data_IF_198897585604
#
_entry.id   IF_198897585604
#
_cell.length_a   1.000
_cell.length_b   1.000
_cell.length_c   1.000
_cell.angle_alpha   90.00
_cell.angle_beta   90.00
_cell.angle_gamma   90.00
#
_symmetry.space_group_name_H-M   'P 1'
#
loop_
_entity.id
_entity.type
_entity.pdbx_description
1 polymer ?
#
# COMPACT_ATOMS: atom_id res chain seq x y z
N UNK A 1 -8.35 7.11 6.26
CA UNK A 1 -7.16 7.18 5.01
C UNK A 1 -5.71 6.32 5.14
N UNK A 2 -5.13 5.76 4.31
CA UNK A 2 -4.29 4.91 3.84
C UNK A 2 -2.70 5.61 4.82
N UNK A 3 -2.76 7.03 4.40
CA UNK A 3 -1.70 7.89 4.50
C UNK A 3 -1.42 8.22 6.27
N UNK A 4 -2.54 8.17 6.54
CA UNK A 4 -2.74 8.77 8.02
C UNK A 4 -2.38 7.37 9.07
N UNK A 5 -2.50 6.37 8.37
CA UNK A 5 -2.49 5.11 9.35
C UNK A 5 -0.78 4.73 8.81
N UNK A 6 -0.16 5.21 8.15
CA UNK A 6 1.52 5.05 7.48
C UNK A 6 2.56 6.17 8.35
N UNK A 7 1.66 6.81 7.98
CA UNK A 7 2.11 8.47 9.00
C UNK A 7 2.24 8.09 10.81
N UNK A 8 1.11 7.96 11.35
CA UNK A 8 0.86 8.07 12.56
C UNK A 8 -0.12 6.84 12.96
N UNK A 9 0.27 5.35 12.50
CA UNK A 9 -0.76 4.35 12.97
C UNK A 9 -0.50 4.01 14.31
N UNK A 10 0.41 3.75 14.77
CA UNK A 10 0.54 3.13 16.30
C UNK A 10 -0.36 4.33 17.14
N UNK A 11 -0.31 5.88 16.90
CA UNK A 11 -0.50 6.78 17.39
C UNK A 11 -2.09 6.89 17.51
N UNK A 12 -2.77 6.47 16.30
CA UNK A 12 -3.97 6.42 15.75
C UNK A 12 -4.81 5.08 16.22
N UNK A 13 -3.97 3.68 16.01
CA UNK A 13 -4.55 2.70 17.05
C UNK A 13 -4.64 2.66 18.36
N UNK A 14 -3.51 2.91 19.28
CA UNK A 14 -3.84 3.37 20.40
C UNK A 14 -4.52 4.30 20.56
N UNK A 15 -5.19 5.48 20.09
CA UNK A 15 -5.95 6.58 20.31
C UNK A 15 -7.48 5.70 20.51
N UNK A 16 -7.47 5.46 19.05
CA UNK A 16 -9.04 4.85 18.69
C UNK A 16 -9.23 3.75 20.44
N UNK A 17 -8.13 2.81 20.46
CA UNK A 17 -8.32 1.66 21.68
C UNK A 17 -9.15 2.28 22.99
N UNK A 18 -7.89 3.55 23.58
CA UNK A 18 -8.33 3.98 24.37
C UNK A 18 -9.56 5.03 24.39
N UNK A 19 -10.47 5.54 23.24
CA UNK A 19 -11.59 5.77 22.94
C UNK A 19 -12.79 4.70 23.18
N UNK A 20 -12.79 3.56 22.88
CA UNK A 20 -13.10 2.47 22.59
C UNK A 20 -13.67 2.73 21.08
N UNK A 21 -12.95 3.10 20.21
CA UNK A 21 -13.47 3.58 18.73
C UNK A 21 -12.79 2.30 18.00
N UNK A 22 -13.75 1.80 17.36
CA UNK A 22 -13.23 0.85 16.01
C UNK A 22 -12.87 1.59 14.34
N UNK A 23 -12.49 1.25 14.26
CA UNK A 23 -11.60 1.08 12.78
C UNK A 23 -12.00 0.34 12.10
N UNK A 24 -12.93 0.71 10.95
CA UNK A 24 -13.13 -0.31 10.05
C UNK A 24 -12.41 0.12 8.57
N UNK A 25 -11.24 -0.69 8.29
CA UNK A 25 -11.15 -0.15 6.77
C UNK A 25 -11.79 -0.42 5.52
N UNK A 26 -11.27 0.63 5.06
CA UNK A 26 -12.22 0.49 3.42
C UNK A 26 -11.47 0.61 2.15
N UNK A 27 -10.33 0.35 2.40
CA UNK A 27 -9.49 -0.29 1.82
C UNK A 27 -8.95 -1.17 1.16
N UNK A 28 -9.70 -1.87 -0.39
CA UNK A 28 -9.86 -2.97 -0.94
C UNK A 28 -9.57 -4.30 0.14
N UNK A 29 -8.16 -4.43 -0.07
CA UNK A 29 -7.21 -4.94 0.80
C UNK A 29 -7.75 -5.31 2.02
N UNK A 30 -7.65 -4.22 3.07
CA UNK A 30 -7.72 -4.42 4.27
C UNK A 30 -9.33 -4.63 4.36
N UNK A 31 -10.16 -4.03 4.04
CA UNK A 31 -11.61 -4.43 4.14
C UNK A 31 -11.99 -6.15 3.61
N UNK A 32 -10.92 -7.08 2.95
CA UNK A 32 -11.32 -8.13 2.75
C UNK A 32 -10.24 -8.94 3.42
N UNK A 33 -9.27 -8.46 4.20
CA UNK A 33 -8.84 -8.99 5.35
C UNK A 33 -9.76 -9.23 6.51
N UNK A 34 -9.83 -8.15 6.86
CA UNK A 34 -11.00 -7.57 7.91
C UNK A 34 -12.42 -8.46 8.05
N UNK A 35 -12.72 -8.70 6.62
CA UNK A 35 -14.09 -9.91 6.96
C UNK A 35 -13.54 -11.02 7.07
N UNK A 36 -12.64 -11.56 6.37
CA UNK A 36 -11.86 -12.76 6.44
C UNK A 36 -11.57 -13.31 8.09
N UNK A 37 -11.01 -12.15 8.88
CA UNK A 37 -10.56 -12.40 10.45
C UNK A 37 -12.20 -12.04 11.23
N UNK A 38 -12.92 -11.93 10.42
CA UNK A 38 -14.75 -11.83 11.15
C UNK A 38 -15.44 -12.82 11.51
N UNK A 39 -15.17 -13.79 10.40
CA UNK A 39 -15.64 -14.83 10.67
C UNK A 39 -15.11 -16.45 11.75
N UNK A 40 -14.26 -15.84 12.35
CA UNK A 40 -13.48 -16.38 13.07
C UNK A 40 -13.40 -15.61 14.45
N UNK A 41 -12.82 -16.17 15.97
CA UNK A 41 -11.69 -15.39 17.01
C UNK A 41 -10.71 -15.45 16.15
N UNK A 42 -10.06 -14.75 15.73
CA UNK A 42 -9.07 -14.82 14.48
C UNK A 42 -7.79 -14.72 14.98
N UNK A 43 -8.50 -13.89 16.81
CA UNK A 43 -7.18 -13.17 17.24
C UNK A 43 -5.87 -14.30 17.48
N UNK A 44 -5.86 -15.52 17.02
CA UNK A 44 -4.95 -16.12 17.89
C UNK A 44 -4.79 -17.77 16.46
N UNK A 45 -5.06 -17.27 15.68
CA UNK A 45 -5.24 -18.63 14.54
C UNK A 45 -4.31 -17.81 13.36
N UNK A 46 -4.00 -17.13 12.87
CA UNK A 46 -3.36 -16.51 11.79
C UNK A 46 -2.49 -16.21 11.85
N UNK A 47 -1.56 -17.53 10.67
CA UNK A 47 -0.03 -17.06 10.53
C UNK A 47 0.39 -16.10 9.57
N UNK A 48 -0.02 -15.84 8.97
CA UNK A 48 -0.23 -14.16 7.58
C UNK A 48 -1.60 -14.29 6.94
N UNK A 49 -1.34 -12.71 6.74
CA UNK A 49 -2.09 -12.27 5.82
C UNK A 49 -1.30 -11.75 4.33
N UNK A 50 -2.17 -12.38 3.36
CA UNK A 50 -1.50 -11.91 2.15
C UNK A 50 -2.08 -10.99 1.19
N UNK A 51 -1.77 -9.52 0.85
CA UNK A 51 -2.59 -8.55 0.38
C UNK A 51 -1.95 -8.93 -1.62
N UNK A 52 -2.74 -8.72 -2.06
CA UNK A 52 -2.81 -8.83 -3.27
C UNK A 52 -2.82 -7.58 -4.58
N UNK A 53 -2.03 -7.12 -5.42
CA UNK A 53 -2.00 -6.42 -6.09
C UNK A 53 -2.13 -6.83 -6.97
N UNK A 54 -2.51 -5.68 -8.55
CA UNK A 54 -2.82 -5.90 -9.47
C UNK A 54 -1.10 -6.01 -10.64
N UNK A 55 -0.17 -5.36 -9.80
CA UNK A 55 0.76 -5.60 -10.51
C UNK A 55 1.59 -4.05 -11.10
N UNK A 56 0.33 -3.40 -11.47
CA UNK A 56 0.49 -2.09 -11.94
C UNK A 56 0.36 -2.12 -13.65
N UNK A 57 1.11 -1.18 -14.38
CA UNK A 57 0.71 -0.91 -16.11
C UNK A 57 1.98 -1.77 -16.02
N UNK A 58 3.09 -2.01 -15.19
CA UNK A 58 4.12 -1.91 -16.00
C UNK A 58 4.75 -3.77 -15.46
N UNK A 59 3.86 -4.20 -15.51
CA UNK A 59 4.15 -5.68 -15.03
C UNK A 59 5.35 -6.40 -15.83
N UNK A 60 6.55 -7.34 -15.67
CA UNK A 60 7.08 -8.03 -16.83
C UNK A 60 7.83 -7.17 -17.29
N UNK A 61 8.29 -5.82 -17.32
CA UNK A 61 8.73 -5.08 -17.84
C UNK A 61 10.39 -5.06 -17.50
N UNK A 62 11.09 -5.01 -18.15
CA UNK A 62 12.49 -4.74 -17.29
C UNK A 62 12.53 -3.05 -17.17
N UNK A 63 14.22 -3.30 -16.44
CA UNK A 63 14.55 -2.12 -16.17
C UNK A 63 14.78 -0.86 -17.30
N UNK A 64 15.03 -1.20 -18.32
CA UNK A 64 15.45 -0.45 -19.65
C UNK A 64 14.17 0.09 -20.26
N UNK A 65 12.93 -0.57 -20.12
CA UNK A 65 11.90 -0.25 -20.86
C UNK A 65 11.30 0.47 -19.50
N UNK A 66 11.28 0.26 -18.39
CA UNK A 66 11.06 1.37 -17.05
C UNK A 66 11.36 2.49 -17.08
N UNK A 67 13.15 2.95 -17.61
CA UNK A 67 13.62 3.63 -17.78
C UNK A 67 12.65 5.10 -18.97
N UNK A 68 12.24 4.50 -19.47
CA UNK A 68 11.67 5.26 -20.85
C UNK A 68 10.00 5.66 -20.18
N UNK A 69 9.27 4.96 -19.35
CA UNK A 69 8.16 5.30 -19.01
C UNK A 69 7.70 6.58 -18.67
N UNK A 70 6.73 7.05 -19.39
CA UNK A 70 6.04 8.94 -19.29
C UNK A 70 5.23 8.54 -18.09
N UNK A 71 4.92 10.10 -17.34
CA UNK A 71 4.09 10.25 -16.66
C UNK A 71 2.15 9.39 -17.55
N UNK A 72 2.24 10.13 -18.69
CA UNK A 72 0.77 9.36 -19.09
C UNK A 72 0.68 7.94 -18.79
N UNK A 73 1.58 6.89 -19.57
CA UNK A 73 1.83 5.71 -18.92
C UNK A 73 1.31 5.27 -17.67
N UNK A 74 2.18 5.97 -16.88
CA UNK A 74 2.27 6.00 -15.26
C UNK A 74 0.81 5.47 -14.78
N UNK A 75 -0.30 6.41 -14.89
CA UNK A 75 -1.19 6.73 -14.57
C UNK A 75 -2.43 6.08 -15.43
N UNK A 76 -2.23 5.21 -16.16
CA UNK A 76 -2.78 4.51 -17.11
C UNK A 76 -3.15 3.01 -16.53
N UNK A 77 -3.40 2.97 -15.25
CA UNK A 77 -3.81 1.35 -14.81
C UNK A 77 -4.69 0.57 -15.36
N UNK A 78 -4.49 -0.42 -15.52
CA UNK A 78 -5.34 -1.90 -16.43
C UNK A 78 -6.66 -1.73 -15.34
N UNK A 79 -6.57 -2.34 -14.83
CA UNK A 79 -8.13 -2.21 -13.82
C UNK A 79 -8.97 -1.31 -13.09
N UNK A 80 -8.17 -0.29 -12.41
CA UNK A 80 -9.28 0.39 -11.64
C UNK A 80 -8.75 2.01 -11.92
N UNK A 81 -9.64 3.01 -12.21
CA UNK A 81 -9.52 4.08 -11.85
C UNK A 81 -9.80 4.88 -10.93
N UNK A 82 -8.61 5.64 -11.29
CA UNK A 82 -7.95 5.81 -9.83
C UNK A 82 -7.45 7.59 -10.10
N UNK A 83 -6.96 8.36 -9.18
CA UNK A 83 -6.31 9.35 -8.73
C UNK A 83 -4.66 10.06 -9.55
N UNK A 84 -4.18 10.20 -10.12
CA UNK A 84 -2.83 10.10 -10.32
C UNK A 84 -1.53 9.92 -9.76
N UNK A 85 -1.82 10.21 -7.93
CA UNK A 85 -1.17 9.65 -7.35
C UNK A 85 -0.90 8.33 -6.94
N UNK A 86 -1.84 7.64 -7.24
CA UNK A 86 -2.16 6.36 -6.65
C UNK A 86 -1.93 5.79 -7.73
N UNK A 87 -2.22 5.92 -8.80
CA UNK A 87 -1.73 5.59 -10.29
C UNK A 87 -0.52 5.01 -9.96
N UNK A 88 0.30 6.03 -10.32
CA UNK A 88 2.21 5.89 -9.68
C UNK A 88 2.40 5.34 -8.97
N UNK A 89 1.64 5.14 -7.28
CA UNK A 89 2.32 3.87 -6.40
C UNK A 89 1.72 2.58 -6.82
N UNK A 90 0.87 2.29 -7.67
CA UNK A 90 0.69 0.80 -8.07
C UNK A 90 1.75 0.87 -8.85
N UNK A 91 2.07 2.06 -9.83
CA UNK A 91 2.91 1.53 -11.55
C UNK A 91 4.03 0.91 -10.61
N UNK A 92 4.65 1.50 -9.41
CA UNK A 92 6.10 1.80 -8.49
C UNK A 92 5.64 0.63 -7.41
N UNK A 93 4.62 -0.37 -7.26
CA UNK A 93 4.33 -1.38 -6.51
C UNK A 93 4.65 0.05 -4.79
N UNK A 94 4.51 0.88 -5.05
CA UNK A 94 4.62 1.28 -3.75
C UNK A 94 3.19 1.72 -2.74
N UNK A 95 2.26 1.43 -3.33
CA UNK A 95 1.05 1.69 -2.87
C UNK A 95 0.74 -0.31 -2.54
N UNK A 96 0.99 -0.91 -2.73
CA UNK A 96 1.17 -2.46 -1.76
C UNK A 96 2.21 -2.14 -0.75
N UNK A 97 3.51 -1.12 -0.95
CA UNK A 97 4.11 -1.19 0.28
C UNK A 97 3.51 -0.13 1.65
N UNK A 98 2.65 0.91 1.34
CA UNK A 98 1.98 1.60 1.85
C UNK A 98 0.98 0.77 3.00
N UNK A 99 0.09 -0.04 2.44
CA UNK A 99 -0.79 -1.11 2.27
C UNK A 99 -0.14 -2.10 3.60
N UNK A 100 1.22 -2.84 3.32
CA UNK A 100 2.11 -3.57 4.33
C UNK A 100 1.58 -2.74 5.65
N UNK A 101 2.05 -1.36 5.28
CA UNK A 101 2.74 -0.77 6.68
C UNK A 101 1.10 -0.44 7.49
N UNK A 102 -0.22 -0.64 6.40
CA UNK A 102 -1.21 0.00 7.05
C UNK A 102 -2.24 -1.21 7.53
N UNK A 103 -1.57 -2.65 7.17
CA UNK A 103 -2.34 -3.74 7.78
C UNK A 103 -1.30 -4.12 9.05
N UNK A 104 -0.50 -3.78 9.07
CA UNK A 104 0.75 -3.90 10.14
C UNK A 104 -0.07 -2.82 11.54
N UNK A 105 -0.86 -1.72 11.13
CA UNK A 105 -0.95 -1.07 12.40
C UNK A 105 -2.66 -1.62 12.29
N UNK A 106 -3.38 -1.77 11.57
CA UNK A 106 -5.06 -2.39 11.43
C UNK A 106 -5.30 -4.04 12.06
N UNK A 107 -3.99 -4.26 11.62
CA UNK A 107 -4.36 -6.11 12.41
C UNK A 107 -3.53 -6.61 13.38
N UNK A 108 -2.53 -5.34 13.97
CA UNK A 108 -1.49 -5.86 14.56
C UNK A 108 -0.59 -7.31 14.53
N UNK A 109 -0.31 -7.22 13.21
CA UNK A 109 0.68 -7.91 12.78
C UNK A 109 2.02 -7.82 12.38
N UNK A 110 3.09 -8.46 13.09
CA UNK A 110 3.73 -7.97 12.47
C UNK A 110 4.08 -8.17 11.46
N UNK A 111 5.65 -7.74 10.59
CA UNK A 111 5.85 -7.47 8.87
C UNK A 111 6.26 -9.00 8.49
N UNK A 112 6.65 -9.56 9.30
CA UNK A 112 6.96 -11.25 8.59
C UNK A 112 5.70 -12.11 8.56
N UNK A 113 4.55 -11.42 9.23
CA UNK A 113 3.44 -12.09 9.09
C UNK A 113 2.44 -11.40 7.54
N UNK A 114 3.06 -10.19 7.08
CA UNK A 114 2.46 -9.92 5.88
C UNK A 114 3.07 -9.80 4.98
N UNK A 115 2.47 -11.17 3.89
CA UNK A 115 2.93 -11.13 2.26
C UNK A 115 2.36 -10.03 1.48
N UNK A 116 2.76 -10.46 0.09
CA UNK A 116 2.45 -9.79 -1.04
C UNK A 116 2.72 -10.40 -2.35
N UNK A 117 1.13 -10.85 -3.16
CA UNK A 117 1.08 -11.58 -4.32
C UNK A 117 0.50 -10.61 -5.56
N UNK A 118 1.01 -10.82 -6.36
CA UNK A 118 0.42 -10.29 -7.65
C UNK A 118 -0.59 -11.08 -8.22
N UNK A 119 -1.81 -10.69 -8.55
CA UNK A 119 -3.10 -11.41 -9.09
C UNK A 119 -3.73 -9.83 -10.23
N UNK A 120 -3.49 -10.25 -11.17
CA UNK A 120 -3.76 -9.47 -12.70
C UNK A 120 -5.06 -9.08 -12.82
N UNK A 121 -5.58 -9.95 -12.50
CA UNK A 121 -7.17 -10.19 -12.11
C UNK A 121 -7.73 -9.08 -11.46
N UNK A 122 -7.13 -9.12 -10.27
CA UNK A 122 -7.72 -8.31 -9.26
C UNK A 122 -9.27 -8.37 -8.76
N UNK A 123 -9.83 -9.66 -8.65
CA UNK A 123 -11.10 -10.74 -8.31
C UNK A 123 -10.53 -10.69 -6.51
N UNK A 124 -9.26 -11.65 -6.72
CA UNK A 124 -9.35 -11.76 -5.16
C UNK A 124 -8.28 -10.28 -3.99
N UNK A 125 -9.39 -10.02 -3.86
CA UNK A 125 -8.53 -8.69 -2.47
C UNK A 125 -7.83 -8.75 -1.78
N UNK A 126 -7.55 -9.99 -1.13
CA UNK A 126 -6.87 -10.64 -0.08
C UNK A 126 -7.10 -11.87 0.41
N UNK A 127 -6.26 -12.17 1.08
CA UNK A 127 -6.51 -13.92 1.66
C UNK A 127 -5.61 -14.11 3.33
N UNK A 128 -6.25 -14.72 3.87
CA UNK A 128 -5.86 -15.11 5.54
C UNK A 128 -5.20 -16.48 5.53
N UNK A 129 -4.50 -16.54 6.09
CA UNK A 129 -3.38 -17.77 6.28
C UNK A 129 -3.49 -18.55 7.59
N UNK A 130 -4.51 -19.46 7.89
CA UNK A 130 -4.55 -20.29 9.31
C UNK A 130 -3.58 -21.14 9.61
N UNK A 131 -3.36 -21.26 10.90
CA UNK A 131 -2.44 -22.26 11.82
C UNK A 131 -2.73 -23.81 11.46
N UNK A 132 -4.21 -24.01 10.94
CA UNK A 132 -4.63 -25.08 10.69
C UNK A 132 -4.37 -25.80 9.20
N UNK A 133 -4.01 -24.81 8.76
CA UNK A 133 -3.50 -24.95 6.93
C UNK A 133 -4.73 -24.19 6.14
N UNK A 134 -5.82 -23.58 6.56
CA UNK A 134 -6.97 -22.94 6.05
C UNK A 134 -6.30 -21.81 5.29
N UNK A 135 -7.09 -21.10 3.99
CA UNK A 135 -6.96 -20.47 3.75
C UNK A 135 -8.09 -19.50 3.62
N UNK A 136 -8.35 -18.52 3.70
CA UNK A 136 -9.75 -17.48 3.37
C UNK A 136 -9.66 -16.57 3.10
N UNK A 137 -9.85 -16.20 1.69
CA UNK A 137 -10.09 -14.98 0.86
C UNK A 137 -11.46 -14.69 0.70
N UNK A 138 -11.64 -12.83 0.59
CA UNK A 138 -12.47 -11.95 -0.03
C UNK A 138 -12.30 -11.99 -1.64
N UNK A 139 -13.54 -11.97 -2.02
CA UNK A 139 -13.49 -11.66 -4.03
C UNK A 139 -14.68 -11.03 -4.16
N UNK A 140 -14.52 -10.52 -4.76
CA UNK A 140 -15.73 -9.60 -5.77
C UNK A 140 -14.85 -8.91 -7.12
N UNK A 141 -16.05 -8.36 -7.78
CA UNK A 141 -15.85 -7.02 -8.67
C UNK A 141 -14.66 -5.82 -8.39
N UNK A 142 -13.55 -6.23 -8.87
CA UNK A 142 -12.79 -4.16 -8.54
C UNK A 142 -13.56 -3.17 -8.76
N UNK A 143 -14.10 -3.18 -7.77
CA UNK A 143 -15.38 -1.61 -7.55
C UNK A 143 -15.48 -1.31 -6.20
N UNK A 144 -15.15 -0.09 -5.44
CA UNK A 144 -14.88 0.56 -3.89
C UNK A 144 -16.19 0.82 -3.59
N UNK A 145 -17.69 0.50 -4.54
CA UNK A 145 -18.75 0.49 -3.86
C UNK A 145 -18.68 -0.43 -2.88
N UNK A 146 -18.31 -1.92 -3.02
CA UNK A 146 -18.41 -3.25 -2.03
C UNK A 146 -18.12 -2.71 -1.19
N UNK A 147 -16.51 -2.34 -0.75
CA UNK A 147 -15.62 -2.27 0.46
C UNK A 147 -16.26 -0.60 1.94
N UNK A 148 -17.17 0.42 0.88
CA UNK A 148 -17.95 1.27 1.12
C UNK A 148 -19.02 1.12 1.70
N UNK A 149 -19.85 -0.13 1.11
CA UNK A 149 -21.17 -0.58 1.66
C UNK A 149 -20.83 -1.16 2.91
N UNK A 150 -19.59 -2.13 3.12
CA UNK A 150 -19.24 -2.76 4.15
C UNK A 150 -18.96 -2.15 5.10
N UNK A 151 -18.07 -1.12 5.07
CA UNK A 151 -17.30 0.17 5.81
C UNK A 151 -18.64 0.94 6.58
N UNK A 152 -19.77 1.07 5.54
CA UNK A 152 -20.78 1.94 6.39
C UNK A 152 -21.86 1.30 6.76
N UNK A 153 -22.17 -0.02 6.35
CA UNK A 153 -23.19 -0.67 6.99
C UNK A 153 -22.84 -1.50 7.62
N UNK A 154 -21.45 -1.92 8.22
CA UNK A 154 -20.76 -3.09 9.70
C UNK A 154 -21.96 -2.75 10.70
N UNK A 155 -21.78 -4.34 11.48
CA UNK A 155 -22.06 -5.41 10.63
C UNK A 155 -22.95 -5.87 10.19
N UNK A 156 -23.76 -5.21 9.32
CA UNK A 156 -24.67 -5.46 8.08
C UNK A 156 -24.01 -5.70 6.84
N UNK A 157 -24.83 -6.98 5.83
CA UNK A 157 -24.60 -6.69 4.68
C UNK A 157 -25.58 -6.16 3.97
N UNK A 158 -25.68 -4.79 3.07
CA UNK A 158 -26.45 -4.18 2.36
C UNK A 158 -25.83 -4.00 0.66
N UNK A 159 -26.94 -3.66 0.20
CA UNK A 159 -26.67 -3.75 -1.15
C UNK A 159 -25.97 -2.98 -1.98
N UNK A 160 -24.65 -3.07 -2.52
CA UNK A 160 -23.69 -1.89 -2.87
C UNK A 160 -23.93 -1.43 -4.19
N UNK A 161 -24.84 -2.07 -5.34
CA UNK A 161 -25.19 -2.03 -6.75
C UNK A 161 -24.14 -2.34 -7.45
N UNK A 162 -23.27 -3.58 -6.84
CA UNK A 162 -22.29 -3.84 -7.86
C UNK A 162 -22.68 -5.76 -8.05
N UNK A 163 -22.69 -6.13 -8.91
CA UNK A 163 -23.19 -7.64 -9.72
C UNK A 163 -22.10 -8.16 -9.04
N UNK A 164 -22.73 -9.54 -8.85
CA UNK A 164 -21.78 -10.88 -8.71
C UNK A 164 -20.73 -11.27 -9.54
N UNK A 165 -19.66 -11.63 -9.06
CA UNK A 165 -18.67 -12.30 -9.75
C UNK A 165 -18.84 -13.65 -10.19
N UNK A 166 -19.03 -13.98 -11.61
CA UNK A 166 -19.04 -14.94 -12.50
C UNK A 166 -17.93 -15.85 -12.66
N UNK A 167 -17.30 -16.70 -11.59
CA UNK A 167 -16.30 -17.86 -11.45
C UNK A 167 -16.29 -18.62 -12.66
N UNK A 168 -17.56 -18.98 -13.11
CA UNK A 168 -16.68 -19.67 -14.28
C UNK A 168 -16.35 -18.82 -15.72
N UNK A 169 -17.15 -17.56 -15.91
CA UNK A 169 -17.02 -16.97 -17.27
C UNK A 169 -15.43 -16.27 -16.94
N UNK A 170 -15.04 -16.23 -15.91
CA UNK A 170 -13.62 -16.09 -14.96
C UNK A 170 -12.55 -17.14 -15.67
N UNK A 171 -12.64 -18.22 -15.13
CA UNK A 171 -12.60 -19.59 -15.53
C UNK A 171 -11.32 -19.81 -14.83
N UNK A 172 -9.87 -19.20 -14.42
CA UNK A 172 -8.87 -19.15 -13.61
C UNK A 172 -8.63 -17.76 -13.17
N UNK A 173 -7.83 -18.24 -12.06
CA UNK A 173 -7.35 -17.03 -10.63
C UNK A 173 -5.70 -17.21 -11.33
N UNK A 174 -4.95 -16.39 -11.86
CA UNK A 174 -3.02 -16.04 -11.72
C UNK A 174 -2.75 -15.39 -10.87
N UNK A 175 -1.88 -15.87 -9.92
CA UNK A 175 -1.09 -15.50 -8.88
C UNK A 175 0.65 -15.40 -9.50
N UNK A 176 1.30 -14.14 -9.06
CA UNK A 176 2.89 -14.69 -8.76
C UNK A 176 2.96 -13.63 -8.24
N UNK A 177 4.84 -14.16 -7.91
CA UNK A 177 5.54 -13.18 -6.85
C UNK A 177 5.93 -11.72 -7.05
N UNK A 178 5.70 -11.09 -6.12
CA UNK A 178 5.96 -9.54 -6.82
C UNK A 178 7.71 -9.61 -7.23
N UNK A 179 7.75 -8.18 -8.67
CA UNK A 179 9.77 -8.41 -8.64
C UNK A 179 9.84 -7.16 -8.05
N UNK A 180 10.52 -7.59 -6.89
CA UNK A 180 10.55 -6.33 -5.89
C UNK A 180 12.49 -5.86 -6.79
N UNK A 181 13.09 -6.49 -7.75
CA UNK A 181 14.66 -5.76 -7.65
C UNK A 181 14.00 -4.90 -8.97
N UNK A 182 13.01 -5.05 -10.34
CA UNK A 182 12.41 -4.38 -11.02
C UNK A 182 11.44 -3.06 -10.25
N UNK A 183 11.08 -3.13 -9.21
CA UNK A 183 10.13 -2.33 -8.62
C UNK A 183 10.12 -2.09 -6.81
N UNK A 184 11.66 -1.74 -6.64
CA UNK A 184 12.00 -1.46 -5.32
C UNK A 184 11.42 -0.71 -4.33
N UNK A 185 10.37 0.30 -4.28
CA UNK A 185 9.46 0.38 -3.67
C UNK A 185 8.27 -0.23 -3.02
N UNK A 186 8.61 -1.29 -3.04
CA UNK A 186 7.78 -2.08 -2.23
C UNK A 186 8.59 -2.80 -0.70
N UNK A 187 10.00 -3.17 -1.30
CA UNK A 187 11.02 -3.56 -0.32
C UNK A 187 11.32 -2.31 0.53
N UNK A 188 11.53 -0.95 0.16
CA UNK A 188 11.59 0.23 0.78
C UNK A 188 10.67 0.60 2.08
N UNK A 189 9.45 0.15 1.42
CA UNK A 189 7.93 -0.17 2.45
C UNK A 189 8.84 -1.11 3.86
N UNK A 190 8.65 -2.18 2.99
CA UNK A 190 9.49 -3.37 4.26
C UNK A 190 10.08 -2.44 5.03
N UNK A 191 11.20 -2.36 4.71
CA UNK A 191 12.49 -1.62 5.31
C UNK A 191 11.92 -0.45 6.60
N UNK A 192 11.47 0.32 5.78
CA UNK A 192 10.52 1.41 6.73
C UNK A 192 9.95 0.96 7.82
N UNK A 193 8.92 0.01 7.73
CA UNK A 193 8.37 -0.78 8.39
C UNK A 193 9.29 -1.58 9.87
N UNK A 194 10.11 -2.13 9.15
CA UNK A 194 11.36 -2.92 10.01
C UNK A 194 12.18 -1.96 10.89
N UNK A 195 12.59 -0.68 10.71
CA UNK A 195 13.21 0.51 10.91
C UNK A 195 11.98 1.06 12.26
N UNK A 196 11.12 0.99 11.93
CA UNK A 196 10.51 1.50 13.08
C UNK A 196 10.01 3.40 13.21
N UNK A 197 9.61 3.27 14.11
CA UNK A 197 9.38 4.99 14.53
C UNK A 197 8.89 5.29 13.50
N UNK A 198 9.63 6.78 13.40
CA UNK A 198 9.45 7.75 11.87
C UNK A 198 9.93 7.05 10.65
N UNK A 199 10.26 6.45 10.26
CA UNK A 199 10.55 5.67 9.23
C UNK A 199 9.14 5.61 8.20
N UNK A 200 8.04 5.45 8.56
CA UNK A 200 6.90 4.88 7.74
C UNK A 200 6.48 6.45 7.43
N UNK A 201 6.97 7.55 8.26
CA UNK A 201 6.18 9.25 8.22
C UNK A 201 7.17 9.59 6.83
N UNK A 202 8.40 9.31 6.97
CA UNK A 202 9.32 9.68 6.27
C UNK A 202 9.29 9.08 4.52
N UNK A 203 8.97 7.99 4.62
CA UNK A 203 8.64 6.94 3.61
C UNK A 203 7.85 7.60 2.79
N UNK A 204 6.66 7.86 3.56
CA UNK A 204 5.54 8.33 2.36
C UNK A 204 5.46 9.80 2.18
N UNK A 205 6.37 10.89 3.04
CA UNK A 205 6.74 12.31 2.36
C UNK A 205 7.62 12.03 1.28
N UNK A 206 8.24 11.32 1.49
CA UNK A 206 9.34 11.17 0.16
C UNK A 206 8.73 10.21 -0.75
N UNK A 207 8.29 10.06 -1.00
CA UNK A 207 6.60 9.33 -2.03
C UNK A 207 6.10 10.23 -2.54
N UNK A 208 5.35 10.95 -1.80
CA UNK A 208 4.73 12.13 -2.34
C UNK A 208 5.59 13.06 -2.99
N UNK A 209 6.50 13.39 -2.63
CA UNK A 209 7.40 14.72 -3.32
C UNK A 209 7.80 14.01 -4.46
N UNK A 210 8.60 13.28 -4.59
CA UNK A 210 8.69 12.07 -5.35
C UNK A 210 7.96 11.95 -6.92
N UNK A 211 6.58 11.28 -6.62
CA UNK A 211 5.49 11.20 -7.38
C UNK A 211 5.07 12.32 -7.63
N UNK A 212 4.87 13.67 -7.31
CA UNK A 212 4.56 15.04 -7.66
C UNK A 212 5.56 15.08 -8.94
N UNK A 213 6.90 15.09 -8.37
CA UNK A 213 8.11 15.39 -8.84
C UNK A 213 8.11 14.65 -11.18
N UNK A 214 7.93 13.34 -10.60
CA UNK A 214 7.48 12.74 -11.71
C UNK A 214 6.13 12.81 -12.88
N UNK A 215 5.00 13.17 -11.88
CA UNK A 215 3.99 13.53 -12.62
C UNK A 215 3.97 14.85 -13.74
N UNK A 216 4.86 15.33 -12.79
CA UNK A 216 5.50 17.48 -13.67
C UNK A 216 6.40 16.82 -14.27
N UNK A 217 7.24 16.11 -15.15
CA UNK A 217 7.91 15.63 -15.46
C UNK A 217 9.58 16.18 -15.29
N UNK A 218 9.80 16.19 -13.98
CA UNK A 218 10.74 16.96 -13.46
C UNK A 218 11.91 15.62 -13.28
N UNK A 219 11.25 14.19 -13.12
CA UNK A 219 12.41 13.17 -12.73
C UNK A 219 12.02 12.04 -13.79
N UNK A 220 12.76 10.98 -14.18
CA UNK A 220 12.31 9.75 -14.95
C UNK A 220 11.45 9.07 -13.67
N UNK A 221 10.99 7.77 -14.30
CA UNK A 221 10.34 6.70 -13.50
C UNK A 221 11.27 6.31 -12.28
N UNK A 222 12.38 5.68 -12.69
CA UNK A 222 13.81 5.25 -12.04
C UNK A 222 14.08 6.22 -10.61
N UNK A 223 13.78 7.28 -10.81
CA UNK A 223 14.20 8.27 -9.85
C UNK A 223 13.10 8.33 -8.65
N UNK A 224 12.13 7.95 -8.91
CA UNK A 224 10.83 7.57 -7.35
C UNK A 224 11.98 6.97 -6.50
N UNK A 225 12.30 5.59 -6.49
CA UNK A 225 12.53 4.82 -5.81
C UNK A 225 13.99 5.32 -5.39
N UNK A 226 14.94 6.19 -6.04
CA UNK A 226 16.12 6.72 -6.01
C UNK A 226 16.15 7.72 -4.55
N UNK A 227 14.85 8.37 -5.14
CA UNK A 227 15.15 9.75 -4.19
C UNK A 227 14.28 9.06 -2.99
N UNK A 228 13.26 8.29 -2.64
CA UNK A 228 12.63 7.79 -1.45
C UNK A 228 14.09 7.07 -0.52
N UNK A 229 14.81 6.19 -1.19
CA UNK A 229 15.97 5.52 -0.75
C UNK A 229 16.66 6.69 0.47
N UNK A 230 17.19 7.50 -0.80
CA UNK A 230 18.12 8.77 -0.42
C UNK A 230 17.49 9.39 0.87
N UNK A 231 16.34 9.64 1.07
CA UNK A 231 15.65 10.44 1.81
C UNK A 231 15.30 9.22 3.32
N UNK A 232 15.26 8.37 3.14
CA UNK A 232 15.04 7.35 4.22
C UNK A 232 16.26 6.94 4.39
N UNK A 233 18.12 7.24 4.20
CA UNK A 233 19.30 7.05 4.52
C UNK A 233 19.57 8.21 5.12
N UNK A 234 19.16 9.38 4.85
CA UNK A 234 19.51 10.75 5.02
C UNK A 234 19.19 10.88 5.81
N UNK A 235 17.82 10.92 6.48
CA UNK A 235 17.57 11.51 7.83
C UNK A 235 16.96 10.55 8.33
N UNK A 236 17.47 11.05 10.37
CA UNK A 236 17.96 10.20 11.35
C UNK A 236 16.83 9.25 11.43
N UNK A 237 16.12 8.32 11.66
CA UNK A 237 15.02 8.24 12.53
C UNK A 237 14.66 8.26 13.85
N UNK A 238 13.66 8.74 14.45
CA UNK A 238 13.19 9.13 16.22
C UNK A 238 12.25 8.19 16.19
N UNK A 239 12.01 8.20 17.53
CA UNK A 239 10.80 7.43 18.35
C UNK A 239 9.08 8.04 17.70
N UNK A 240 7.90 7.60 17.28
CA UNK A 240 7.06 8.21 16.78
C UNK A 240 5.91 9.17 17.98
N UNK A 241 6.11 8.94 19.52
CA UNK A 241 6.06 9.19 20.40
C UNK A 241 4.36 10.12 20.37
N UNK A 242 5.18 11.41 19.58
CA UNK A 242 3.64 12.51 19.26
C UNK A 242 3.54 12.22 18.17
N UNK A 243 2.08 13.47 17.57
CA UNK A 243 2.18 13.75 16.24
C UNK A 243 2.98 14.75 15.74
N UNK A 244 3.61 15.89 16.53
CA UNK A 244 4.62 16.76 15.99
C UNK A 244 5.68 15.94 15.78
N UNK A 245 6.42 14.81 16.67
CA UNK A 245 7.42 14.32 15.87
C UNK A 245 7.51 13.96 14.46
N UNK A 246 6.36 13.61 14.37
CA UNK A 246 5.66 12.79 12.91
C UNK A 246 5.70 14.26 11.88
N UNK A 247 4.68 14.86 12.21
CA UNK A 247 4.96 15.80 11.11
C UNK A 247 6.28 16.37 10.94
N UNK A 248 6.92 17.10 12.14
CA UNK A 248 8.40 17.42 12.01
C UNK A 248 9.41 16.96 11.18
N UNK A 249 8.98 15.28 11.41
CA UNK A 249 9.87 14.31 10.69
C UNK A 249 9.49 14.43 9.03
N UNK A 250 7.39 14.26 8.85
CA UNK A 250 7.46 14.79 7.39
C UNK A 250 8.04 15.82 6.77
N UNK A 251 8.20 16.64 7.54
CA UNK A 251 8.29 18.05 6.66
C UNK A 251 9.98 18.26 6.73
N UNK A 252 10.61 17.67 7.25
CA UNK A 252 12.01 17.28 6.79
C UNK A 252 12.45 16.81 5.95
N UNK A 253 11.92 15.21 5.61
CA UNK A 253 11.59 14.47 4.62
C UNK A 253 11.39 15.18 3.63
N UNK A 254 10.30 16.16 3.46
CA UNK A 254 9.63 16.69 2.03
C UNK A 254 10.99 17.41 1.91
N UNK A 255 11.62 18.64 2.35
CA UNK A 255 13.17 18.94 2.39
C UNK A 255 14.04 18.14 1.44
N UNK A 256 14.73 17.54 2.33
CA UNK A 256 15.68 16.13 1.68
C UNK A 256 15.28 16.25 0.45
N UNK A 257 13.92 15.84 0.21
CA UNK A 257 13.72 15.00 -0.98
C UNK A 257 13.58 16.03 -2.09
N UNK A 258 13.35 17.18 -1.89
CA UNK A 258 13.29 18.31 -2.75
C UNK A 258 14.70 19.31 -2.80
N UNK A 259 15.27 19.50 -2.01
CA UNK A 259 16.80 19.18 -2.43
C UNK A 259 17.34 18.32 -3.25
N UNK A 260 17.51 16.54 -3.30
CA UNK A 260 17.48 15.75 -3.66
C UNK A 260 17.35 16.22 -5.64
N UNK A 261 15.65 16.28 -5.59
CA UNK A 261 15.19 17.13 -7.04
C UNK A 261 16.08 17.97 -7.51
N UNK A 262 16.33 19.20 -6.67
CA UNK A 262 17.50 19.85 -7.67
C UNK A 262 18.97 19.69 -8.12
N UNK A 263 19.41 19.20 -7.10
CA UNK A 263 20.51 18.39 -7.60
C UNK A 263 20.27 17.38 -9.46
N UNK A 264 19.13 16.92 -9.24
CA UNK A 264 18.91 15.58 -10.42
C UNK A 264 18.82 16.17 -11.71
N UNK A 265 17.86 17.46 -10.91
CA UNK A 265 17.52 18.32 -12.74
C UNK A 265 19.18 19.11 -13.18
N UNK A 266 20.38 19.35 -12.44
CA UNK A 266 21.44 20.23 -12.66
C UNK A 266 22.53 18.88 -13.24
N UNK A 267 22.39 17.56 -13.37
CA UNK A 267 22.75 16.19 -13.84
C UNK A 267 22.18 15.23 -15.11
N UNK A 268 20.87 15.93 -15.58
CA UNK A 268 20.59 15.40 -16.29
C UNK A 268 20.10 16.18 -17.63
#
# INVERSE_FOLDING_TARGET
NKESLVLAGELLTRTAAAAGAEIIPIDSEHSAIFQCLRSCDASRGVRRVILTASGGPFRGWDRAALAAVTPAQAVAHPKWSMGPKISVDSATLMNKGLEVIEAHHLFGLPGEQIDVLVHPQSLVHSLVEFVDGSTLAQLGLPDMRTTLAVGLAWPERVESGVGGLDLLAQGRLDFEAPDTAAFPCLRLAWDALRAGGTAPAILNAANEVAVSAFLQGQVGFLAIHALIEHTLTTLPRHNADTLDTLLFADAQARQITERALAHHALHA
#
